data_IF_866076020981
#
_entry.id   IF_866076020981
#
_cell.length_a   1.000
_cell.length_b   1.000
_cell.length_c   1.000
_cell.angle_alpha   90.00
_cell.angle_beta   90.00
_cell.angle_gamma   90.00
#
_symmetry.space_group_name_H-M   'P 1'
#
loop_
_entity.id
_entity.type
_entity.pdbx_description
1 polymer ?
#
# COMPACT_ATOMS: atom_id res chain seq x y z
N UNK A 1 0.39 -16.18 -49.03
CA UNK A 1 1.69 -16.57 -49.38
C UNK A 1 1.98 -17.32 -48.51
N UNK A 2 1.39 -17.83 -47.62
CA UNK A 2 1.96 -19.12 -47.11
C UNK A 2 1.25 -20.26 -47.90
N UNK A 3 0.88 -20.26 -48.74
CA UNK A 3 0.32 -21.51 -50.02
C UNK A 3 1.45 -22.11 -50.76
N UNK A 4 2.15 -20.83 -51.09
CA UNK A 4 2.96 -20.93 -52.30
C UNK A 4 4.53 -21.51 -52.19
N UNK A 5 4.40 -21.51 -50.32
CA UNK A 5 5.98 -22.28 -49.42
C UNK A 5 5.44 -23.60 -49.66
N UNK A 6 4.42 -24.45 -49.21
CA UNK A 6 3.79 -25.68 -48.98
C UNK A 6 4.79 -26.15 -49.47
N UNK A 7 4.49 -26.56 -50.91
CA UNK A 7 5.18 -27.37 -51.53
C UNK A 7 6.91 -27.38 -51.18
N UNK A 8 7.55 -26.63 -51.55
CA UNK A 8 9.11 -26.28 -51.06
C UNK A 8 9.35 -26.27 -49.82
N UNK A 9 8.32 -26.36 -49.08
CA UNK A 9 8.78 -26.61 -47.47
C UNK A 9 8.81 -28.00 -47.26
N UNK A 10 7.37 -28.80 -48.46
CA UNK A 10 7.44 -29.93 -48.16
C UNK A 10 8.54 -30.62 -48.40
N UNK A 11 9.13 -30.79 -49.82
CA UNK A 11 10.37 -31.07 -50.86
C UNK A 11 11.21 -31.16 -49.60
N UNK A 12 11.60 -29.91 -49.10
CA UNK A 12 12.99 -29.80 -48.17
C UNK A 12 12.76 -30.84 -47.09
N UNK A 13 11.93 -30.75 -46.41
CA UNK A 13 11.71 -31.50 -45.27
C UNK A 13 11.79 -33.33 -45.75
N UNK A 14 11.35 -33.37 -46.91
CA UNK A 14 11.41 -35.01 -47.45
C UNK A 14 13.03 -35.27 -47.71
N UNK A 15 13.38 -33.97 -48.30
CA UNK A 15 15.35 -34.47 -48.46
C UNK A 15 15.99 -34.48 -46.90
N UNK A 16 15.60 -33.32 -46.52
CA UNK A 16 16.51 -33.20 -44.87
C UNK A 16 15.27 -33.34 -43.64
N UNK A 17 15.00 -34.63 -43.48
CA UNK A 17 13.96 -34.75 -42.75
C UNK A 17 14.63 -34.42 -40.84
N UNK A 18 15.88 -34.86 -40.46
CA UNK A 18 16.66 -34.47 -39.47
C UNK A 18 16.54 -33.03 -39.44
N UNK A 19 16.42 -31.92 -40.22
CA UNK A 19 16.43 -30.40 -39.90
C UNK A 19 15.38 -29.75 -39.12
N UNK A 20 14.14 -30.74 -38.96
CA UNK A 20 13.30 -30.49 -38.18
C UNK A 20 13.34 -31.26 -36.61
N UNK A 21 13.93 -32.02 -36.71
CA UNK A 21 14.86 -32.29 -35.27
C UNK A 21 15.63 -31.52 -34.76
N UNK A 22 16.61 -30.87 -35.44
CA UNK A 22 17.41 -29.95 -34.89
C UNK A 22 16.78 -28.70 -34.48
N UNK A 23 15.92 -28.16 -35.29
CA UNK A 23 14.83 -27.24 -35.05
C UNK A 23 14.30 -27.10 -33.93
N UNK A 24 13.49 -28.10 -33.98
CA UNK A 24 13.08 -28.16 -32.41
C UNK A 24 13.96 -28.17 -31.13
N UNK A 25 14.92 -28.55 -31.51
CA UNK A 25 16.17 -28.99 -29.98
C UNK A 25 16.57 -27.57 -29.67
N UNK A 26 16.81 -26.47 -30.73
CA UNK A 26 17.23 -25.20 -30.62
C UNK A 26 16.10 -24.76 -29.71
N UNK A 27 14.94 -24.55 -30.47
CA UNK A 27 13.53 -23.98 -29.71
C UNK A 27 13.07 -24.59 -28.29
N UNK A 28 13.28 -25.89 -28.06
CA UNK A 28 13.20 -26.80 -26.76
C UNK A 28 13.93 -27.36 -26.22
N UNK A 29 14.65 -26.75 -25.58
CA UNK A 29 15.29 -27.79 -24.91
C UNK A 29 14.90 -29.12 -24.46
N UNK A 30 16.11 -29.81 -23.98
CA UNK A 30 15.87 -31.53 -23.47
C UNK A 30 15.77 -30.83 -21.79
N UNK A 31 15.07 -31.34 -21.05
CA UNK A 31 15.22 -31.32 -19.72
C UNK A 31 15.32 -33.38 -19.17
N UNK A 32 16.82 -32.80 -18.18
CA UNK A 32 17.46 -34.28 -17.80
C UNK A 32 18.01 -34.33 -18.45
N UNK A 33 18.83 -35.82 -18.64
CA UNK A 33 19.87 -36.54 -18.52
C UNK A 33 19.53 -37.53 -19.69
N UNK A 34 18.18 -37.52 -20.11
CA UNK A 34 18.16 -38.38 -21.53
C UNK A 34 17.82 -37.14 -22.61
N UNK A 35 18.48 -38.00 -23.90
CA UNK A 35 18.99 -37.21 -25.12
C UNK A 35 17.45 -37.44 -25.81
N UNK A 36 17.09 -36.54 -26.52
CA UNK A 36 15.59 -36.68 -27.08
C UNK A 36 15.93 -37.61 -28.74
N UNK A 37 15.50 -38.44 -28.75
CA UNK A 37 15.79 -38.74 -30.16
C UNK A 37 14.36 -39.25 -31.04
N UNK A 38 14.56 -38.90 -32.05
CA UNK A 38 13.21 -39.00 -33.26
C UNK A 38 13.23 -40.37 -33.85
N UNK A 39 11.94 -40.72 -33.90
CA UNK A 39 11.58 -41.87 -35.13
C UNK A 39 12.09 -41.10 -36.30
N UNK A 40 11.94 -42.08 -37.51
CA UNK A 40 11.85 -42.12 -38.47
C UNK A 40 10.89 -40.25 -39.32
N UNK A 41 10.99 -39.95 -39.62
CA UNK A 41 10.15 -39.11 -39.26
C UNK A 41 9.43 -39.61 -40.97
N UNK A 42 7.71 -39.52 -41.15
CA UNK A 42 6.67 -39.78 -42.09
C UNK A 42 5.90 -38.38 -42.20
N UNK A 43 5.46 -38.61 -43.80
CA UNK A 43 4.55 -38.17 -44.26
C UNK A 43 3.34 -38.62 -43.68
N UNK A 44 2.78 -38.22 -43.54
CA UNK A 44 0.75 -38.27 -43.49
C UNK A 44 0.05 -38.67 -44.47
N UNK A 45 -0.34 -39.35 -44.85
CA UNK A 45 -1.91 -39.48 -46.23
C UNK A 45 -2.86 -38.58 -45.81
N UNK A 46 -3.20 -38.28 -47.23
CA UNK A 46 -4.87 -37.83 -47.11
C UNK A 46 -5.73 -38.38 -46.01
N UNK A 47 -6.14 -36.93 -45.12
CA UNK A 47 -6.33 -35.29 -45.52
C UNK A 47 -4.98 -34.71 -45.07
N UNK A 48 -4.17 -35.52 -44.62
CA UNK A 48 -3.13 -34.72 -44.28
C UNK A 48 -1.77 -34.72 -44.70
N UNK A 49 -1.85 -34.62 -45.63
CA UNK A 49 -0.46 -34.80 -46.87
C UNK A 49 0.23 -33.56 -46.55
N UNK A 50 0.14 -32.33 -45.83
CA UNK A 50 0.61 -31.49 -45.42
C UNK A 50 1.75 -31.82 -43.92
N UNK A 51 1.50 -33.04 -43.45
CA UNK A 51 1.66 -33.15 -41.97
C UNK A 51 2.73 -33.81 -41.88
N UNK A 52 3.60 -33.97 -40.81
CA UNK A 52 4.63 -34.91 -40.67
C UNK A 52 5.24 -34.82 -39.46
N UNK A 53 5.30 -36.40 -38.99
CA UNK A 53 4.91 -36.92 -37.74
C UNK A 53 6.75 -37.34 -37.21
N UNK A 54 7.27 -37.57 -36.24
CA UNK A 54 7.95 -38.43 -35.81
C UNK A 54 7.49 -39.00 -34.19
N UNK A 55 7.60 -39.60 -33.74
CA UNK A 55 7.49 -40.68 -32.15
C UNK A 55 9.27 -40.18 -31.58
N UNK A 56 8.80 -39.61 -30.23
CA UNK A 56 9.92 -40.02 -29.40
C UNK A 56 9.96 -40.59 -28.50
N UNK A 57 10.27 -41.03 -26.86
CA UNK A 57 9.99 -42.12 -26.01
C UNK A 57 9.33 -40.95 -25.92
N UNK A 58 8.31 -40.88 -24.78
CA UNK A 58 7.12 -40.00 -24.39
C UNK A 58 6.44 -39.13 -25.07
N UNK A 59 6.22 -39.22 -26.59
CA UNK A 59 5.87 -37.43 -27.44
C UNK A 59 5.61 -37.69 -28.87
N UNK A 60 4.32 -37.64 -29.40
CA UNK A 60 3.78 -37.37 -30.64
C UNK A 60 3.63 -36.38 -31.16
N UNK A 61 4.86 -35.97 -32.68
CA UNK A 61 4.89 -34.41 -33.29
C UNK A 61 3.97 -34.53 -34.47
N UNK A 62 3.77 -33.47 -34.59
CA UNK A 62 2.77 -33.16 -35.54
C UNK A 62 2.72 -31.78 -36.60
N UNK A 63 2.75 -31.47 -37.96
CA UNK A 63 3.25 -29.78 -38.61
C UNK A 63 2.19 -29.80 -39.49
N UNK A 64 0.81 -29.26 -38.72
CA UNK A 64 0.24 -28.08 -40.19
C UNK A 64 0.16 -26.96 -40.37
N UNK A 65 0.60 -26.85 -42.01
CA UNK A 65 0.26 -26.02 -42.31
C UNK A 65 1.25 -24.42 -41.69
N UNK A 66 2.46 -24.89 -40.97
CA UNK A 66 2.96 -24.04 -40.52
C UNK A 66 2.64 -23.70 -38.13
N UNK A 67 2.33 -24.98 -38.00
CA UNK A 67 1.73 -25.15 -36.52
C UNK A 67 2.55 -26.26 -36.16
N UNK A 68 3.42 -26.51 -34.91
CA UNK A 68 4.30 -27.40 -34.42
C UNK A 68 2.86 -27.97 -33.46
N UNK A 69 2.65 -29.12 -33.28
CA UNK A 69 1.89 -29.43 -32.66
C UNK A 69 2.72 -31.04 -31.56
N UNK A 70 2.60 -30.57 -30.48
CA UNK A 70 3.51 -31.62 -29.84
C UNK A 70 2.04 -32.66 -28.68
N UNK A 71 2.19 -33.48 -28.63
CA UNK A 71 1.01 -34.78 -27.85
C UNK A 71 -0.39 -33.57 -28.08
N UNK A 72 -1.09 -33.35 -29.03
CA UNK A 72 -1.73 -33.11 -29.51
C UNK A 72 -1.97 -31.65 -29.15
N UNK A 73 -1.25 -30.97 -28.49
CA UNK A 73 -1.33 -29.51 -27.91
C UNK A 73 -0.15 -28.80 -29.20
N UNK A 74 -1.29 -27.59 -29.41
CA UNK A 74 -0.58 -26.68 -30.45
C UNK A 74 0.82 -26.01 -29.31
N UNK A 75 1.70 -25.48 -29.95
CA UNK A 75 2.48 -24.66 -29.56
C UNK A 75 2.48 -23.03 -29.67
N UNK A 76 2.74 -22.46 -29.00
CA UNK A 76 2.95 -20.89 -28.99
C UNK A 76 2.39 -20.39 -28.54
N UNK A 77 0.93 -20.80 -28.18
CA UNK A 77 0.31 -20.04 -26.86
C UNK A 77 -0.45 -20.29 -25.84
N UNK A 78 -0.35 -19.87 -24.74
CA UNK A 78 -0.48 -20.34 -23.62
C UNK A 78 -2.23 -20.50 -23.38
N UNK A 79 -3.05 -21.35 -22.49
CA UNK A 79 -4.40 -21.16 -22.81
C UNK A 79 -4.65 -19.83 -21.83
N UNK A 80 -6.06 -19.15 -22.58
CA UNK A 80 -6.40 -18.29 -22.03
C UNK A 80 -6.84 -17.69 -20.82
N UNK A 81 -6.66 -18.75 -19.63
CA UNK A 81 -7.22 -18.51 -18.49
C UNK A 81 -5.51 -18.38 -17.82
N UNK A 82 -4.82 -19.14 -18.34
CA UNK A 82 -3.27 -19.17 -18.20
C UNK A 82 -2.65 -17.64 -18.10
N UNK A 83 -3.06 -17.12 -19.02
CA UNK A 83 -2.41 -16.05 -19.80
C UNK A 83 -2.84 -15.16 -19.55
N UNK A 84 -4.35 -14.92 -18.86
CA UNK A 84 -5.44 -13.79 -18.42
C UNK A 84 -4.98 -13.54 -16.84
N UNK A 85 -4.29 -14.74 -16.03
CA UNK A 85 -4.07 -14.74 -14.93
C UNK A 85 -3.51 -13.57 -14.42
N UNK A 86 -3.68 -12.75 -13.30
CA UNK A 86 -3.06 -12.21 -12.66
C UNK A 86 -1.55 -11.52 -12.44
N UNK A 87 -1.19 -13.37 -11.93
CA UNK A 87 -0.02 -13.69 -11.86
C UNK A 87 1.28 -13.26 -12.79
N UNK A 88 0.66 -14.13 -13.74
CA UNK A 88 1.56 -14.09 -14.94
C UNK A 88 1.99 -12.39 -15.30
N UNK A 89 0.48 -11.95 -15.44
CA UNK A 89 0.43 -10.04 -15.71
C UNK A 89 1.09 -9.52 -14.99
N UNK A 90 1.52 -9.76 -13.20
CA UNK A 90 2.49 -9.22 -12.51
C UNK A 90 3.76 -9.83 -12.95
N UNK A 91 4.22 -10.30 -13.04
CA UNK A 91 5.52 -11.31 -13.34
C UNK A 91 6.04 -10.77 -14.83
N UNK A 92 5.41 -10.85 -15.85
CA UNK A 92 6.16 -10.48 -17.00
C UNK A 92 5.27 -9.39 -17.88
N UNK A 93 4.24 -8.78 -16.93
CA UNK A 93 3.68 -7.45 -17.62
C UNK A 93 2.85 -7.67 -18.62
N UNK A 94 2.69 -7.18 -19.73
CA UNK A 94 1.97 -7.12 -21.24
C UNK A 94 2.92 -7.74 -22.15
N UNK A 95 4.21 -8.49 -22.04
CA UNK A 95 4.96 -9.08 -22.73
C UNK A 95 4.06 -10.64 -23.55
N UNK A 96 4.07 -11.14 -24.64
CA UNK A 96 3.83 -12.09 -25.14
C UNK A 96 4.35 -13.33 -25.28
N UNK A 97 3.81 -14.05 -24.37
CA UNK A 97 5.01 -15.18 -24.33
C UNK A 97 4.39 -16.50 -24.55
N UNK A 98 5.29 -16.81 -25.21
CA UNK A 98 5.60 -18.32 -26.48
C UNK A 98 5.75 -19.64 -25.33
N UNK A 99 5.07 -20.69 -25.46
CA UNK A 99 4.84 -21.93 -24.41
C UNK A 99 4.76 -22.96 -25.11
N UNK A 100 5.60 -24.23 -24.82
CA UNK A 100 5.73 -25.22 -24.96
C UNK A 100 5.03 -26.17 -24.09
N UNK A 101 4.73 -27.54 -24.27
CA UNK A 101 4.65 -28.43 -23.03
C UNK A 101 5.96 -28.70 -22.25
N UNK A 102 5.70 -28.89 -21.17
CA UNK A 102 6.50 -29.31 -20.34
C UNK A 102 7.03 -30.80 -20.07
N UNK A 103 8.09 -30.67 -19.85
CA UNK A 103 8.66 -32.06 -19.96
C UNK A 103 9.18 -32.48 -18.01
N UNK A 104 8.73 -31.52 -17.31
CA UNK A 104 8.74 -31.77 -16.08
C UNK A 104 7.83 -32.34 -15.52
N UNK A 105 7.53 -33.42 -14.39
CA UNK A 105 6.36 -34.06 -14.34
C UNK A 105 5.72 -33.05 -13.00
N UNK A 106 4.29 -33.23 -13.41
CA UNK A 106 3.37 -32.32 -12.50
C UNK A 106 3.35 -30.75 -13.65
N UNK A 107 4.00 -30.17 -14.35
CA UNK A 107 4.21 -29.03 -15.14
C UNK A 107 3.45 -29.25 -16.40
N UNK A 108 2.21 -28.38 -16.65
CA UNK A 108 1.86 -28.55 -18.40
C UNK A 108 2.82 -27.57 -19.54
N UNK A 109 3.33 -26.36 -18.89
CA UNK A 109 3.86 -26.01 -19.94
C UNK A 109 5.58 -25.27 -19.03
N UNK A 110 6.25 -24.71 -20.06
CA UNK A 110 7.50 -24.05 -20.22
C UNK A 110 7.63 -23.39 -21.04
N UNK A 111 8.10 -21.87 -20.61
CA UNK A 111 8.14 -20.86 -21.69
C UNK A 111 9.28 -20.95 -22.19
N UNK A 112 9.63 -20.19 -23.65
CA UNK A 112 10.20 -20.34 -24.40
C UNK A 112 11.31 -18.74 -23.88
N UNK A 113 10.88 -18.24 -23.11
CA UNK A 113 11.84 -16.93 -23.26
C UNK A 113 13.48 -16.82 -22.61
N UNK A 114 14.03 -17.09 -23.85
CA UNK A 114 15.67 -16.61 -23.91
C UNK A 114 15.80 -14.86 -23.19
N UNK A 115 15.67 -14.49 -21.96
CA UNK A 115 16.11 -13.11 -21.44
C UNK A 115 17.37 -14.02 -20.58
N UNK A 116 18.57 -13.39 -20.82
CA UNK A 116 19.74 -13.81 -19.24
C UNK A 116 18.71 -13.50 -18.06
N UNK A 117 17.77 -14.06 -17.35
CA UNK A 117 17.22 -13.52 -16.23
C UNK A 117 16.12 -14.59 -15.96
N UNK A 118 15.15 -15.33 -16.83
CA UNK A 118 13.81 -15.42 -16.72
C UNK A 118 13.66 -17.06 -16.41
N UNK A 119 15.17 -17.43 -15.22
CA UNK A 119 14.57 -18.59 -14.86
C UNK A 119 14.37 -19.00 -13.63
N UNK A 120 13.01 -19.92 -13.34
CA UNK A 120 12.58 -20.40 -12.41
C UNK A 120 13.22 -21.31 -12.10
N UNK A 121 14.83 -22.00 -12.90
CA UNK A 121 15.39 -23.16 -12.43
C UNK A 121 16.79 -22.27 -12.51
N UNK A 122 17.75 -22.29 -11.14
CA UNK A 122 19.19 -22.31 -11.37
C UNK A 122 19.26 -23.47 -11.15
N UNK A 123 20.88 -23.91 -11.66
CA UNK A 123 21.44 -25.04 -12.10
C UNK A 123 21.42 -26.21 -11.70
N UNK A 124 20.46 -26.26 -10.36
CA UNK A 124 20.40 -27.42 -9.25
C UNK A 124 19.10 -27.49 -8.68
N UNK A 125 18.46 -26.54 -8.79
CA UNK A 125 17.30 -26.36 -7.87
C UNK A 125 16.01 -25.18 -8.38
N UNK A 126 14.69 -26.16 -7.83
CA UNK A 126 13.76 -25.89 -8.67
C UNK A 126 12.84 -24.92 -7.97
N UNK A 127 12.59 -23.60 -8.09
CA UNK A 127 11.80 -22.50 -7.41
C UNK A 127 10.57 -22.85 -7.76
N UNK A 128 9.20 -22.38 -6.47
CA UNK A 128 7.56 -22.00 -6.77
C UNK A 128 7.71 -20.61 -6.74
N UNK A 129 7.10 -20.13 -7.20
CA UNK A 129 6.54 -19.00 -6.76
C UNK A 129 5.02 -18.93 -5.87
N UNK A 130 5.07 -17.73 -5.19
CA UNK A 130 4.41 -17.75 -3.56
C UNK A 130 3.77 -16.58 -4.28
N UNK A 131 2.43 -16.90 -4.41
CA UNK A 131 1.25 -15.68 -4.61
C UNK A 131 1.01 -14.80 -3.47
N UNK A 132 1.18 -13.72 -3.78
CA UNK A 132 0.84 -12.22 -2.69
C UNK A 132 -0.14 -12.75 -1.78
N UNK A 133 -1.52 -13.36 -2.28
CA UNK A 133 -2.20 -13.30 -1.84
C UNK A 133 -2.52 -14.50 -0.49
N UNK A 134 -1.17 -15.26 -0.54
CA UNK A 134 -0.70 -16.19 0.53
C UNK A 134 -0.54 -15.96 1.91
N UNK A 135 0.13 -14.48 1.86
CA UNK A 135 0.56 -13.72 3.16
C UNK A 135 -0.65 -13.22 3.75
N UNK A 136 -1.49 -13.45 3.55
CA UNK A 136 -3.31 -12.36 4.13
C UNK A 136 -3.65 -12.07 3.35
N UNK A 137 -5.16 -11.96 3.90
CA UNK A 137 -6.07 -10.57 3.01
C UNK A 137 -6.43 -9.95 4.42
N UNK A 138 -6.22 -8.18 3.56
CA UNK A 138 -6.97 -7.27 4.77
C UNK A 138 -5.53 -6.71 5.05
N UNK A 139 -5.66 -6.04 6.77
CA UNK A 139 -4.57 -5.24 7.18
C UNK A 139 -3.98 -6.22 8.40
N UNK A 140 -3.89 -7.25 8.29
CA UNK A 140 -3.21 -8.42 9.15
C UNK A 140 -2.43 -9.71 7.99
N UNK A 141 -1.32 -9.03 7.79
CA UNK A 141 -0.68 -9.96 6.40
C UNK A 141 1.24 -10.26 7.67
N UNK A 142 1.34 -11.35 7.40
CA UNK A 142 2.21 -12.12 7.44
C UNK A 142 3.66 -11.50 7.67
N UNK A 143 3.72 -10.93 6.90
CA UNK A 143 5.23 -10.05 6.15
C UNK A 143 4.87 -8.52 6.25
N UNK A 144 5.28 -7.44 6.26
CA UNK A 144 5.46 -6.06 6.48
C UNK A 144 4.80 -6.09 5.11
N UNK A 145 3.89 -5.00 4.35
CA UNK A 145 3.56 -4.63 3.44
C UNK A 145 4.49 -4.59 2.14
N UNK A 146 5.27 -4.02 2.23
CA UNK A 146 6.35 -3.66 1.43
C UNK A 146 7.51 -4.93 0.70
N UNK A 147 7.15 -5.83 1.71
CA UNK A 147 8.14 -7.12 1.05
C UNK A 147 6.91 -8.07 0.91
N UNK A 148 5.37 -7.53 0.62
CA UNK A 148 4.48 -8.29 -0.17
C UNK A 148 4.22 -7.67 -1.67
N UNK A 149 3.87 -6.17 -1.56
CA UNK A 149 3.14 -5.73 -2.49
C UNK A 149 4.43 -5.20 -3.72
N UNK A 150 5.84 -4.73 -3.10
CA UNK A 150 6.80 -4.31 -4.20
C UNK A 150 7.87 -5.54 -4.74
N UNK A 151 7.14 -6.87 -3.69
CA UNK A 151 7.75 -8.33 -4.18
C UNK A 151 7.23 -9.34 -5.13
N UNK A 152 8.21 -10.14 -5.85
CA UNK A 152 7.81 -11.25 -6.22
C UNK A 152 8.62 -13.07 -4.93
N UNK A 153 7.78 -13.55 -4.98
CA UNK A 153 8.20 -14.50 -3.63
C UNK A 153 8.75 -15.57 -4.36
N UNK A 154 9.85 -16.07 -4.38
CA UNK A 154 10.16 -17.77 -5.08
C UNK A 154 11.13 -18.33 -3.85
N UNK A 155 9.99 -19.61 -3.43
CA UNK A 155 10.26 -20.81 -2.28
C UNK A 155 11.33 -21.70 -3.12
N UNK A 156 12.40 -22.15 -2.34
CA UNK A 156 13.03 -23.01 -2.48
C UNK A 156 12.49 -24.75 -2.31
N UNK A 157 11.94 -25.25 -2.84
CA UNK A 157 10.77 -26.07 -1.97
C UNK A 157 11.82 -27.31 -1.30
N UNK A 158 13.17 -27.44 -1.30
CA UNK A 158 13.68 -28.75 -0.73
C UNK A 158 14.09 -27.80 0.49
N UNK A 159 14.76 -26.60 0.37
CA UNK A 159 15.39 -25.89 1.41
C UNK A 159 14.27 -25.21 2.38
N UNK A 160 13.24 -25.05 2.15
CA UNK A 160 12.07 -24.20 2.22
C UNK A 160 12.35 -22.33 2.75
N UNK A 161 13.43 -21.98 1.95
CA UNK A 161 14.03 -20.91 1.82
C UNK A 161 12.95 -20.16 0.80
N UNK A 162 12.47 -18.99 1.30
CA UNK A 162 11.53 -18.03 0.38
C UNK A 162 12.57 -17.01 0.46
N UNK A 163 11.98 -16.64 -1.00
CA UNK A 163 13.37 -15.12 -1.26
C UNK A 163 12.44 -14.57 -1.25
N UNK A 164 12.19 -12.59 -1.34
CA UNK A 164 11.29 -11.62 -1.35
C UNK A 164 11.84 -10.77 -2.31
N UNK A 165 11.67 -11.05 -3.55
CA UNK A 165 12.75 -10.18 -4.64
C UNK A 165 11.89 -9.17 -4.67
N UNK A 166 12.57 -7.81 -5.21
CA UNK A 166 12.07 -6.48 -5.06
C UNK A 166 11.77 -6.56 -6.65
N UNK A 167 10.36 -5.69 -7.51
CA UNK A 167 10.79 -5.61 -8.99
C UNK A 167 11.51 -4.12 -9.01
N UNK A 168 12.16 -3.90 -10.04
CA UNK A 168 11.79 -4.81 -10.99
C UNK A 168 12.92 -6.05 -11.33
N UNK A 169 13.93 -6.43 -10.06
CA UNK A 169 14.73 -7.36 -10.22
C UNK A 169 14.26 -9.23 -9.52
N UNK A 170 13.22 -9.49 -10.61
CA UNK A 170 12.50 -10.12 -9.85
C UNK A 170 13.25 -12.16 -9.66
N UNK A 171 14.22 -11.97 -10.54
CA UNK A 171 14.73 -12.98 -11.04
C UNK A 171 16.15 -13.64 -10.70
N UNK A 172 16.68 -12.72 -10.58
CA UNK A 172 18.13 -12.80 -9.57
C UNK A 172 18.27 -12.52 -8.73
N UNK A 173 19.01 -13.55 -7.56
CA UNK A 173 18.96 -13.39 -6.36
C UNK A 173 19.58 -12.24 -6.06
N UNK A 174 19.70 -11.32 -5.24
CA UNK A 174 20.45 -10.23 -4.17
C UNK A 174 21.00 -10.17 -3.35
N UNK A 175 21.97 -9.85 -2.59
CA UNK A 175 22.35 -9.85 -0.77
C UNK A 175 20.58 -8.52 -0.09
N UNK A 176 20.24 -7.74 -0.88
CA UNK A 176 19.56 -6.70 -0.09
C UNK A 176 18.39 -7.75 -0.07
N UNK A 177 17.62 -8.64 -0.81
CA UNK A 177 16.67 -9.43 -0.67
C UNK A 177 16.20 -9.87 0.56
N UNK A 178 14.84 -9.86 1.17
CA UNK A 178 14.52 -10.71 2.26
C UNK A 178 14.36 -12.27 2.08
N UNK A 179 14.84 -12.70 3.24
CA UNK A 179 14.91 -14.22 2.97
C UNK A 179 14.30 -14.69 4.11
N UNK A 180 13.32 -15.55 3.98
CA UNK A 180 12.47 -16.05 4.92
C UNK A 180 12.48 -17.73 4.96
N UNK A 181 13.16 -18.19 5.69
CA UNK A 181 13.20 -19.65 6.24
C UNK A 181 11.89 -20.17 6.99
N UNK A 182 10.87 -20.77 6.18
CA UNK A 182 9.71 -21.33 6.81
C UNK A 182 10.54 -21.98 8.01
N UNK A 183 11.11 -22.99 8.30
CA UNK A 183 10.94 -23.70 8.90
C UNK A 183 11.90 -23.11 10.53
N UNK A 184 12.71 -22.24 10.41
CA UNK A 184 12.84 -21.70 11.35
C UNK A 184 12.08 -20.47 11.90
N UNK A 185 11.16 -20.10 10.90
CA UNK A 185 10.50 -18.97 11.06
C UNK A 185 11.27 -17.63 11.56
N UNK A 186 12.12 -17.34 10.92
CA UNK A 186 13.08 -16.28 10.37
C UNK A 186 13.08 -15.73 9.73
N UNK A 187 13.20 -14.52 9.44
CA UNK A 187 13.08 -13.35 8.39
C UNK A 187 14.74 -12.85 8.37
N UNK A 188 15.53 -12.75 7.16
CA UNK A 188 16.47 -11.30 7.26
C UNK A 188 17.17 -11.38 6.23
N UNK A 189 17.54 -10.00 6.18
CA UNK A 189 18.16 -9.55 5.33
C UNK A 189 19.40 -9.03 5.33
N UNK A 190 20.53 -9.60 4.43
CA UNK A 190 22.11 -9.84 5.05
C UNK A 190 22.15 -10.28 6.48
N UNK A 191 22.58 -9.23 7.24
CA UNK A 191 22.63 -10.02 8.83
C UNK A 191 21.47 -9.25 9.45
N UNK A 192 20.42 -8.61 9.20
CA UNK A 192 19.11 -7.70 9.93
C UNK A 192 18.29 -8.80 10.05
N UNK A 193 17.86 -9.02 11.38
CA UNK A 193 16.47 -9.64 11.64
C UNK A 193 15.09 -8.90 11.91
N UNK A 194 14.36 -9.53 10.84
CA UNK A 194 13.02 -8.73 10.57
C UNK A 194 12.47 -9.40 12.28
N UNK A 195 11.91 -8.41 12.76
CA UNK A 195 10.60 -8.27 13.76
C UNK A 195 9.29 -9.39 13.27
N UNK A 196 9.00 -9.96 13.97
CA UNK A 196 7.49 -10.63 13.75
C UNK A 196 6.49 -9.61 14.14
N UNK A 197 5.60 -9.15 12.82
CA UNK A 197 4.42 -8.01 12.69
C UNK A 197 3.69 -8.25 14.25
N UNK A 198 3.17 -9.58 14.54
CA UNK A 198 2.27 -10.06 15.12
C UNK A 198 3.23 -10.01 17.01
N UNK A 199 4.45 -10.12 17.32
CA UNK A 199 5.17 -9.46 18.24
C UNK A 199 4.71 -8.61 19.02
N UNK A 200 4.87 -8.94 21.03
CA UNK A 200 4.51 -7.84 21.70
C UNK A 200 5.57 -6.71 21.37
N UNK A 201 6.42 -6.40 20.68
CA UNK A 201 7.64 -5.19 20.39
C UNK A 201 6.95 -4.98 19.11
N UNK A 202 6.34 -5.73 18.45
CA UNK A 202 6.19 -4.90 16.73
C UNK A 202 4.95 -4.20 17.07
N UNK A 203 4.02 -4.28 18.34
CA UNK A 203 2.49 -3.81 18.86
C UNK A 203 2.88 -2.39 19.64
N UNK A 204 4.03 -2.87 20.63
CA UNK A 204 4.20 -1.37 21.22
C UNK A 204 4.49 -0.58 20.31
N UNK A 205 5.50 -0.78 19.15
CA UNK A 205 5.76 0.39 18.23
C UNK A 205 5.12 0.87 17.13
N UNK A 206 4.22 -0.35 16.33
CA UNK A 206 3.21 0.33 16.05
C UNK A 206 2.29 1.54 16.61
N UNK A 207 1.93 1.24 17.91
CA UNK A 207 1.23 2.04 18.76
C UNK A 207 1.91 3.32 18.42
N UNK A 208 3.10 3.89 18.21
CA UNK A 208 3.63 4.80 18.36
C UNK A 208 3.08 5.36 17.03
N UNK A 209 2.64 5.06 15.83
CA UNK A 209 2.37 5.35 14.55
C UNK A 209 1.12 5.41 14.72
N UNK A 210 0.15 4.78 15.51
CA UNK A 210 -1.27 5.15 15.29
C UNK A 210 -2.02 6.06 14.94
N UNK A 211 -3.21 5.73 13.74
CA UNK A 211 -3.62 7.02 13.37
C UNK A 211 -2.58 7.92 12.13
N UNK A 212 -1.08 7.65 12.35
CA UNK A 212 -0.34 8.15 11.09
C UNK A 212 0.24 7.61 10.01
N UNK A 213 0.29 6.20 10.41
CA UNK A 213 0.67 4.97 9.37
C UNK A 213 0.46 3.83 9.75
N UNK A 214 -0.08 2.73 8.90
CA UNK A 214 -0.84 1.45 9.33
C UNK A 214 -0.10 0.69 9.61
N UNK A 215 -0.10 -0.19 11.18
CA UNK A 215 0.65 -1.26 11.27
C UNK A 215 1.43 -2.36 10.63
N UNK A 216 0.64 -2.63 9.65
CA UNK A 216 1.01 -3.48 7.90
C UNK A 216 2.14 -2.67 7.40
N UNK A 217 2.13 -1.71 7.21
CA UNK A 217 3.10 -0.72 6.50
C UNK A 217 4.50 -0.39 7.03
N UNK A 218 4.69 -0.97 8.34
CA UNK A 218 6.13 -0.59 8.94
C UNK A 218 6.71 -1.74 9.14
N UNK A 219 8.00 -1.68 8.92
CA UNK A 219 9.26 -2.50 8.64
C UNK A 219 9.64 -2.44 9.41
N UNK A 220 10.01 -3.54 10.46
CA UNK A 220 10.49 -3.35 11.87
C UNK A 220 11.44 -4.22 11.91
N UNK A 221 12.82 -3.81 12.14
CA UNK A 221 14.28 -4.89 12.58
C UNK A 221 14.99 -4.42 13.24
N UNK A 222 15.98 -5.66 13.38
CA UNK A 222 17.07 -5.81 14.08
C UNK A 222 18.24 -5.42 13.52
N UNK A 223 19.11 -4.40 13.16
CA UNK A 223 20.58 -4.58 12.21
C UNK A 223 21.35 -5.30 13.09
N UNK A 224 22.10 -5.75 12.78
CA UNK A 224 23.58 -6.66 13.24
C UNK A 224 24.19 -5.97 14.25
N UNK A 225 24.55 -4.48 13.93
CA UNK A 225 24.94 -3.65 14.60
C UNK A 225 24.05 -2.14 15.02
N UNK A 226 24.19 -1.66 16.12
CA UNK A 226 22.84 -0.78 16.13
C UNK A 226 21.62 -1.31 16.95
N UNK A 227 21.00 -0.03 17.39
CA UNK A 227 19.55 -0.31 17.71
C UNK A 227 18.37 -0.55 16.57
N UNK A 228 17.05 -1.12 17.03
CA UNK A 228 15.90 -1.64 16.75
C UNK A 228 15.74 -0.73 15.51
N UNK A 229 15.40 -0.40 14.38
CA UNK A 229 15.24 0.52 13.17
C UNK A 229 13.04 -0.11 12.24
N UNK A 230 13.20 0.84 12.21
CA UNK A 230 11.88 1.08 11.59
C UNK A 230 11.78 1.62 10.40
N UNK A 231 11.13 0.82 9.11
CA UNK A 231 11.11 1.68 8.06
C UNK A 231 9.75 1.69 7.21
N UNK A 232 9.52 3.08 7.36
CA UNK A 232 8.02 3.66 6.73
C UNK A 232 8.00 4.10 5.08
N UNK A 233 8.04 3.05 4.15
CA UNK A 233 8.85 3.08 3.29
C UNK A 233 7.79 3.72 2.28
N UNK A 234 7.10 3.88 2.31
CA UNK A 234 6.05 4.81 1.41
C UNK A 234 5.56 6.17 1.89
N UNK A 235 6.39 6.85 3.03
CA UNK A 235 6.89 8.35 3.38
C UNK A 235 8.03 7.82 3.07
N UNK A 236 8.70 7.52 2.86
CA UNK A 236 10.46 7.23 2.46
C UNK A 236 11.22 8.19 3.71
N UNK A 237 10.67 7.68 5.24
CA UNK A 237 11.01 7.93 6.42
C UNK A 237 11.52 6.74 7.30
N UNK A 238 12.66 6.91 7.72
CA UNK A 238 13.56 6.00 8.48
C UNK A 238 13.98 5.83 10.07
N UNK A 239 13.15 5.41 10.85
CA UNK A 239 13.45 5.44 12.51
C UNK A 239 14.42 4.60 13.00
N UNK A 240 15.04 4.86 13.91
CA UNK A 240 15.63 4.05 14.70
C UNK A 240 15.38 4.64 16.51
N UNK A 241 15.82 3.23 17.31
CA UNK A 241 15.89 3.71 18.90
C UNK A 241 17.22 4.41 18.92
N UNK A 242 17.44 5.70 19.40
CA UNK A 242 18.92 5.87 20.14
C UNK A 242 19.13 5.60 21.41
N UNK A 243 20.63 6.42 21.53
CA UNK A 243 21.01 6.19 22.84
C UNK A 243 20.43 6.39 23.95
N UNK A 244 19.43 7.06 24.19
CA UNK A 244 18.42 7.81 24.93
C UNK A 244 16.61 7.03 24.99
N UNK A 245 16.60 5.82 23.73
CA UNK A 245 16.09 4.59 24.28
C UNK A 245 14.36 5.92 23.34
N UNK A 246 15.10 6.80 22.57
CA UNK A 246 14.09 7.66 21.76
C UNK A 246 13.90 7.23 20.38
N UNK A 247 12.81 7.46 19.44
CA UNK A 247 12.46 6.73 18.29
C UNK A 247 12.86 8.28 17.22
N UNK A 248 14.04 8.12 16.63
CA UNK A 248 14.64 9.00 16.05
C UNK A 248 14.74 9.23 14.45
N UNK A 249 13.88 9.75 14.15
CA UNK A 249 14.04 9.77 12.29
C UNK A 249 15.26 10.33 11.92
N UNK A 250 15.96 9.23 10.65
CA UNK A 250 16.99 9.65 9.83
C UNK A 250 17.19 11.24 9.06
N UNK A 251 16.15 11.02 8.64
CA UNK A 251 15.65 11.91 7.54
C UNK A 251 15.58 13.22 8.22
N UNK A 252 14.68 13.50 9.36
CA UNK A 252 14.66 14.78 9.40
C UNK A 252 15.47 15.20 10.75
N UNK A 253 16.10 14.46 11.19
CA UNK A 253 17.24 14.63 12.56
C UNK A 253 16.25 14.98 13.72
N UNK A 254 15.24 14.64 13.44
CA UNK A 254 14.17 14.96 14.89
C UNK A 254 13.82 13.61 15.31
N UNK A 255 13.31 13.23 16.81
CA UNK A 255 12.85 12.32 17.35
C UNK A 255 10.93 12.46 17.27
N UNK A 256 10.25 11.51 17.83
CA UNK A 256 9.17 11.15 17.89
C UNK A 256 9.15 11.84 19.42
N UNK A 257 8.52 13.02 20.16
CA UNK A 257 8.21 13.79 21.21
C UNK A 257 7.23 12.99 22.07
N UNK A 258 7.92 12.38 23.49
CA UNK A 258 7.46 12.06 24.15
C UNK A 258 5.81 12.88 24.37
N UNK A 259 5.92 14.15 24.35
CA UNK A 259 4.75 14.62 24.37
C UNK A 259 3.85 15.33 23.10
N UNK A 260 2.65 14.30 22.76
CA UNK A 260 1.95 14.56 21.53
C UNK A 260 1.39 15.15 21.25
N UNK A 261 1.08 16.27 22.24
CA UNK A 261 0.40 17.83 22.33
C UNK A 261 1.08 18.72 21.53
N UNK A 262 0.29 18.84 19.94
CA UNK A 262 0.86 19.94 19.65
C UNK A 262 0.59 21.79 20.03
N UNK A 263 -0.02 21.54 20.75
CA UNK A 263 -0.71 22.89 21.10
C UNK A 263 -1.69 23.56 20.44
N UNK A 264 -2.09 22.83 19.16
CA UNK A 264 -3.22 23.53 18.37
C UNK A 264 -3.67 21.79 16.80
N UNK A 265 -4.04 22.75 16.58
CA UNK A 265 -4.52 20.90 14.77
C UNK A 265 -5.53 20.27 16.15
N UNK A 266 -6.16 20.64 16.77
CA UNK A 266 -6.93 19.67 18.17
C UNK A 266 -8.16 18.80 16.94
N UNK A 267 -8.35 17.78 16.93
CA UNK A 267 -9.01 16.48 15.91
C UNK A 267 -8.24 16.14 15.16
N UNK A 268 -7.12 16.54 14.51
CA UNK A 268 -6.43 16.42 13.89
C UNK A 268 -5.83 15.27 14.44
N UNK A 269 -6.43 13.45 13.69
CA UNK A 269 -5.70 12.13 13.99
C UNK A 269 -3.91 11.76 13.53
N UNK A 270 -4.29 12.12 11.99
CA UNK A 270 -3.28 11.95 11.52
C UNK A 270 -2.14 12.66 11.49
N UNK A 271 -1.40 12.73 12.69
CA UNK A 271 -0.66 13.78 12.88
C UNK A 271 0.69 13.04 14.07
N UNK A 272 2.03 13.30 13.77
CA UNK A 272 2.73 12.96 14.15
C UNK A 272 3.58 14.05 14.96
N UNK A 273 3.88 14.35 16.35
CA UNK A 273 5.01 15.38 16.60
C UNK A 273 6.55 14.75 17.39
N UNK A 274 7.24 15.71 16.48
CA UNK A 274 8.53 15.56 16.73
C UNK A 274 9.29 16.63 17.27
N UNK A 275 10.30 16.74 17.65
CA UNK A 275 11.57 17.55 18.25
C UNK A 275 12.86 16.91 17.80
N UNK A 276 13.36 18.58 17.74
CA UNK A 276 15.08 18.29 17.24
C UNK A 276 15.57 17.41 18.49
N UNK A 277 16.66 16.74 17.74
CA UNK A 277 17.65 15.81 18.73
C UNK A 277 18.59 16.88 19.83
N UNK A 278 18.34 18.19 19.52
CA UNK A 278 19.85 18.94 20.15
C UNK A 278 18.99 19.82 20.72
N UNK A 279 18.23 20.62 19.75
CA UNK A 279 17.05 22.04 20.36
C UNK A 279 15.67 21.48 20.63
N UNK A 280 15.18 21.01 22.34
CA UNK A 280 14.24 19.92 21.74
C UNK A 280 13.16 21.11 22.40
N UNK A 281 13.22 22.28 22.16
CA UNK A 281 12.01 23.22 22.53
C UNK A 281 11.77 23.82 20.76
N UNK A 282 12.70 23.38 20.02
CA UNK A 282 12.06 23.07 18.08
C UNK A 282 11.35 21.81 18.27
N UNK A 283 9.72 22.19 17.93
CA UNK A 283 8.78 21.29 17.61
C UNK A 283 8.11 21.26 16.21
N UNK A 284 8.09 20.01 15.81
CA UNK A 284 7.31 20.14 14.09
C UNK A 284 6.32 19.26 14.14
N UNK A 285 5.71 19.43 13.52
CA UNK A 285 4.52 18.19 12.87
C UNK A 285 4.33 18.06 11.80
N UNK A 286 4.38 16.76 11.54
CA UNK A 286 4.90 15.87 10.15
C UNK A 286 3.18 15.45 10.23
N UNK A 287 2.64 15.53 8.90
CA UNK A 287 1.08 15.14 8.31
C UNK A 287 1.17 14.17 7.10
N UNK A 288 1.13 13.26 6.81
CA UNK A 288 1.14 12.57 5.55
C UNK A 288 -0.41 12.63 4.36
N UNK A 289 0.65 13.49 3.64
CA UNK A 289 -0.41 13.91 2.57
C UNK A 289 -1.23 12.54 2.01
N UNK A 290 -2.65 12.59 1.75
CA UNK A 290 -3.93 11.34 1.59
C UNK A 290 -5.09 11.83 1.49
N UNK A 291 -6.31 11.45 1.21
CA UNK A 291 -7.41 11.16 1.30
C UNK A 291 -7.72 11.42 2.31
N UNK A 292 -8.15 13.28 2.87
CA UNK A 292 -9.39 13.38 4.08
C UNK A 292 -10.17 12.72 4.26
N UNK A 293 -10.42 12.22 5.41
CA UNK A 293 -11.41 11.69 6.13
C UNK A 293 -11.86 12.19 7.11
N UNK A 294 -13.00 13.36 7.08
CA UNK A 294 -13.50 13.83 8.37
C UNK A 294 -14.61 12.92 8.99
N UNK A 295 -14.29 12.71 10.20
CA UNK A 295 -15.62 12.20 11.07
C UNK A 295 -15.88 12.74 12.28
N UNK A 296 -17.20 13.02 12.53
CA UNK A 296 -17.49 14.02 13.40
C UNK A 296 -16.93 13.47 14.93
N UNK A 297 -16.61 13.74 15.74
CA UNK A 297 -15.95 13.64 17.25
C UNK A 297 -16.78 14.35 18.08
N UNK A 298 -17.46 13.71 19.18
CA UNK A 298 -18.46 14.58 20.35
C UNK A 298 -18.41 15.60 21.13
N UNK A 299 -17.68 16.24 20.64
CA UNK A 299 -17.39 17.54 21.71
C UNK A 299 -17.15 18.77 20.63
N UNK A 300 -18.27 19.24 20.09
CA UNK A 300 -17.64 20.74 18.92
C UNK A 300 -17.95 21.92 20.21
N UNK A 301 -18.90 21.54 21.10
CA UNK A 301 -18.98 22.71 21.97
C UNK A 301 -17.56 23.75 22.48
N UNK A 302 -16.83 22.85 23.10
CA UNK A 302 -15.36 22.92 23.15
C UNK A 302 -14.65 23.71 22.27
N UNK A 303 -14.79 23.16 21.22
CA UNK A 303 -14.06 23.48 19.82
C UNK A 303 -14.22 24.83 19.11
N UNK A 304 -15.98 24.98 19.10
CA UNK A 304 -16.24 26.71 18.74
C UNK A 304 -15.60 27.41 19.65
N UNK A 305 -15.67 26.94 21.10
CA UNK A 305 -14.66 27.91 22.44
C UNK A 305 -13.74 28.65 21.84
N UNK A 306 -12.64 27.45 21.31
CA UNK A 306 -11.55 27.58 21.32
C UNK A 306 -11.44 28.77 19.83
N UNK A 307 -12.07 28.33 18.51
CA UNK A 307 -11.85 28.88 17.48
C UNK A 307 -12.74 30.44 17.43
N UNK A 308 -13.82 30.20 18.49
CA UNK A 308 -14.09 31.88 18.76
C UNK A 308 -12.86 32.71 19.76
N UNK A 309 -12.15 32.05 20.85
CA UNK A 309 -11.27 32.92 21.11
C UNK A 309 -9.91 33.49 20.92
N UNK A 310 -9.86 32.72 19.83
CA UNK A 310 -8.57 32.51 18.88
C UNK A 310 -8.84 33.03 17.96
N UNK A 311 -10.23 33.83 17.25
CA UNK A 311 -10.00 34.37 15.87
C UNK A 311 -9.28 35.44 15.39
N UNK A 312 -9.18 35.33 13.96
CA UNK A 312 -8.36 36.23 13.70
C UNK A 312 -8.99 36.83 12.47
N UNK A 313 -8.68 37.99 11.79
CA UNK A 313 -9.52 38.51 10.78
C UNK A 313 -9.03 37.92 9.42
N UNK A 314 -7.56 36.88 9.39
CA UNK A 314 -7.69 36.34 8.15
C UNK A 314 -8.22 34.96 8.31
N UNK A 315 -8.63 34.17 7.41
CA UNK A 315 -9.55 33.31 7.25
C UNK A 315 -8.59 32.13 7.81
N UNK A 316 -8.97 31.17 8.62
CA UNK A 316 -7.62 29.84 8.40
C UNK A 316 -7.63 28.96 6.81
N UNK A 317 -6.32 28.91 6.49
CA UNK A 317 -6.12 28.26 5.08
C UNK A 317 -6.52 26.62 4.60
N UNK A 318 -7.08 25.99 5.75
CA UNK A 318 -8.01 24.51 5.83
C UNK A 318 -9.43 25.27 5.86
N UNK A 319 -10.12 25.90 6.46
CA UNK A 319 -11.18 26.09 6.80
C UNK A 319 -11.82 27.04 5.52
N UNK A 320 -10.78 27.80 5.22
CA UNK A 320 -10.95 28.77 4.42
C UNK A 320 -11.93 30.06 5.01
N UNK A 321 -12.48 29.49 6.20
CA UNK A 321 -12.96 30.35 7.19
C UNK A 321 -12.17 31.34 8.44
N UNK A 322 -13.01 32.35 9.08
CA UNK A 322 -12.12 33.07 10.20
C UNK A 322 -12.57 32.14 11.44
N UNK A 323 -11.88 32.01 12.44
CA UNK A 323 -12.02 31.44 13.93
C UNK A 323 -13.62 31.87 14.28
N UNK A 324 -14.63 32.86 14.34
CA UNK A 324 -15.42 33.28 14.52
C UNK A 324 -16.64 32.34 13.28
N UNK A 325 -16.01 31.99 12.16
CA UNK A 325 -17.18 31.67 11.20
C UNK A 325 -17.39 30.38 11.68
N UNK A 326 -16.02 29.63 11.64
CA UNK A 326 -15.88 28.08 12.14
C UNK A 326 -16.67 27.87 13.23
N UNK A 327 -16.88 28.80 14.56
CA UNK A 327 -17.31 28.58 15.45
C UNK A 327 -18.69 28.79 15.51
N UNK A 328 -19.27 29.91 14.68
CA UNK A 328 -20.44 30.20 14.77
C UNK A 328 -21.07 28.97 13.77
N UNK A 329 -20.49 28.06 12.77
CA UNK A 329 -20.84 27.19 11.86
C UNK A 329 -20.89 25.85 12.57
N UNK A 330 -19.99 25.49 13.78
CA UNK A 330 -20.27 24.74 14.68
C UNK A 330 -21.27 24.83 15.70
N UNK A 331 -21.29 25.62 16.21
CA UNK A 331 -22.53 26.05 17.47
C UNK A 331 -24.29 25.97 16.59
N UNK A 332 -23.92 26.94 14.86
CA UNK A 332 -25.44 26.20 14.58
C UNK A 332 -25.77 24.94 13.55
N UNK A 333 -24.34 24.16 13.66
CA UNK A 333 -24.33 22.73 13.51
C UNK A 333 -25.28 21.76 14.14
N UNK A 334 -26.39 20.43 12.99
CA UNK A 334 -27.12 20.01 14.22
C UNK A 334 -26.35 19.12 15.66
N UNK A 335 -25.36 18.95 15.75
CA UNK A 335 -24.38 18.22 16.80
C UNK A 335 -24.28 19.02 18.02
N UNK A 336 -24.42 20.23 17.71
CA UNK A 336 -24.44 21.64 19.07
C UNK A 336 -25.71 21.51 19.71
N UNK A 337 -26.65 21.22 18.83
CA UNK A 337 -28.49 21.27 19.27
C UNK A 337 -28.59 20.38 19.94
N UNK A 338 -29.03 20.58 21.25
CA UNK A 338 -29.57 19.76 22.62
C UNK A 338 -31.01 18.82 21.67
N UNK A 339 -30.39 17.68 22.12
CA UNK A 339 -31.94 16.97 22.12
C UNK A 339 -31.84 16.00 23.49
N UNK A 340 -30.85 16.53 24.67
CA UNK A 340 -31.58 15.94 25.86
C UNK A 340 -30.88 17.51 26.94
N UNK A 341 -31.25 17.79 28.09
CA UNK A 341 -30.75 18.54 28.74
C UNK A 341 -29.25 18.33 29.10
N UNK A 342 -28.79 19.95 28.95
CA UNK A 342 -27.51 20.42 28.79
C UNK A 342 -27.07 19.79 30.18
N UNK A 343 -25.35 19.54 30.16
CA UNK A 343 -24.89 19.45 31.52
C UNK A 343 -24.19 20.71 32.15
N UNK A 344 -23.92 21.02 33.15
CA UNK A 344 -23.86 22.17 33.86
C UNK A 344 -22.45 22.36 33.06
N UNK A 345 -20.97 21.95 33.07
CA UNK A 345 -20.30 21.96 32.50
C UNK A 345 -20.15 23.18 31.13
N UNK A 346 -21.18 22.16 30.10
CA UNK A 346 -21.76 22.22 28.54
C UNK A 346 -22.48 23.47 28.46
N UNK A 347 -23.61 24.33 29.66
CA UNK A 347 -24.15 25.83 29.83
C UNK A 347 -22.48 26.84 30.20
N UNK A 348 -21.71 26.62 31.25
CA UNK A 348 -20.90 27.23 31.63
C UNK A 348 -19.74 27.43 30.12
N UNK A 349 -19.32 26.93 29.08
CA UNK A 349 -18.85 27.02 27.82
C UNK A 349 -19.50 27.45 27.33
N UNK A 350 -20.89 26.99 26.86
CA UNK A 350 -21.83 28.45 26.26
C UNK A 350 -21.51 29.71 26.92
N UNK A 351 -21.92 30.05 28.07
CA UNK A 351 -21.63 31.44 28.73
C UNK A 351 -20.60 32.15 28.20
N UNK A 352 -19.77 31.22 28.23
CA UNK A 352 -18.16 31.95 27.78
C UNK A 352 -17.79 32.73 26.67
N UNK A 353 -18.61 31.78 25.85
CA UNK A 353 -18.93 32.15 24.37
C UNK A 353 -19.83 33.42 23.71
N UNK A 354 -21.07 32.80 24.71
CA UNK A 354 -21.71 34.29 25.12
C UNK A 354 -21.16 35.82 25.47
N UNK A 355 -19.90 35.73 26.62
CA UNK A 355 -19.77 36.95 26.76
C UNK A 355 -18.76 37.67 25.73
N UNK A 356 -18.38 36.66 24.52
CA UNK A 356 -17.85 37.37 23.67
C UNK A 356 -19.09 38.95 22.89
N UNK A 357 -20.33 38.46 23.34
CA UNK A 357 -21.11 39.38 22.39
C UNK A 357 -20.95 40.91 22.98
N UNK A 358 -20.57 41.49 22.23
CA UNK A 358 -20.26 43.36 22.90
C UNK A 358 -22.07 43.52 23.19
N UNK A 359 -21.78 44.26 24.38
CA UNK A 359 -22.76 44.84 25.16
C UNK A 359 -23.92 45.98 24.84
N UNK A 360 -25.19 45.98 24.52
CA UNK A 360 -25.73 46.95 23.95
C UNK A 360 -27.09 47.44 24.83
N UNK A 361 -27.15 48.44 25.27
CA UNK A 361 -28.30 49.62 25.95
C UNK A 361 -28.37 50.57 25.26
N UNK A 362 -30.34 50.54 25.66
CA UNK A 362 -30.75 52.24 24.65
C UNK A 362 -30.70 53.27 25.41
N UNK A 363 -30.39 54.34 25.12
CA UNK A 363 -30.47 55.85 26.02
C UNK A 363 -31.23 56.69 25.05
N UNK A 364 -32.30 57.30 26.08
CA UNK A 364 -32.63 56.88 27.00
C UNK A 364 -33.21 54.99 27.44
N UNK A 365 -32.87 54.95 28.33
CA UNK A 365 -33.42 53.35 28.51
C UNK A 365 -34.96 53.34 28.80
N UNK A 366 -35.60 54.12 28.80
CA UNK A 366 -36.98 53.83 28.45
C UNK A 366 -37.81 54.33 26.80
N UNK A 367 -36.59 54.47 26.22
CA UNK A 367 -36.73 55.09 24.77
C UNK A 367 -35.67 54.43 23.54
N UNK A 368 -36.33 53.59 22.66
CA UNK A 368 -35.37 53.21 21.79
C UNK A 368 -34.95 54.01 20.55
N UNK A 369 -34.88 55.27 21.08
CA UNK A 369 -34.43 56.50 19.64
C UNK A 369 -33.03 56.31 19.33
N UNK A 370 -31.71 55.79 20.48
CA UNK A 370 -30.34 55.88 20.73
C UNK A 370 -29.84 54.29 20.75
N UNK A 371 -28.79 53.80 20.45
CA UNK A 371 -27.89 52.51 20.54
C UNK A 371 -26.80 53.06 21.27
N UNK A 372 -26.55 52.08 22.54
CA UNK A 372 -25.07 52.28 22.97
C UNK A 372 -24.38 50.89 23.00
N UNK A 373 -22.91 50.77 22.50
CA UNK A 373 -22.50 49.64 22.20
C UNK A 373 -21.31 50.14 22.86
N UNK A 374 -20.96 48.94 23.89
CA UNK A 374 -19.72 48.63 24.86
C UNK A 374 -19.03 47.07 24.28
N UNK A 375 -18.09 47.38 23.65
CA UNK A 375 -17.17 46.46 24.02
C UNK A 375 -16.23 46.21 25.17
N UNK A 376 -15.54 44.95 25.26
CA UNK A 376 -14.96 44.37 26.63
C UNK A 376 -13.59 45.07 26.29
N UNK A 377 -12.66 45.89 26.61
CA UNK A 377 -11.45 46.28 26.53
C UNK A 377 -10.37 45.40 26.63
N UNK A 378 -10.60 44.22 27.65
CA UNK A 378 -9.44 43.45 27.84
C UNK A 378 -9.65 42.59 26.21
N UNK A 379 -10.76 42.18 25.34
CA UNK A 379 -10.77 41.26 24.41
C UNK A 379 -10.40 42.05 22.88
N UNK A 380 -9.22 41.43 22.11
CA UNK A 380 -9.56 42.02 20.76
C UNK A 380 -10.95 42.12 20.03
N UNK A 381 -10.99 42.93 18.69
CA UNK A 381 -12.55 43.93 18.42
C UNK A 381 -12.87 42.56 17.13
N UNK A 382 -11.60 41.85 16.81
CA UNK A 382 -12.46 40.31 15.85
C UNK A 382 -12.63 39.65 16.82
N UNK A 383 -12.97 39.25 17.93
CA UNK A 383 -13.24 37.57 18.75
C UNK A 383 -14.69 38.02 18.96
N UNK A 384 -15.04 39.36 19.08
CA UNK A 384 -16.30 40.12 19.86
C UNK A 384 -17.40 39.73 18.52
N UNK A 385 -18.32 39.42 18.57
CA UNK A 385 -19.20 38.96 17.84
C UNK A 385 -20.77 39.12 18.05
N UNK A 386 -21.76 39.59 17.41
CA UNK A 386 -23.54 39.61 18.09
C UNK A 386 -24.08 38.28 17.73
N UNK A 387 -23.44 37.53 16.75
CA UNK A 387 -23.96 36.30 16.63
C UNK A 387 -24.31 34.92 17.23
N UNK A 388 -23.18 35.28 17.85
CA UNK A 388 -23.02 34.43 19.25
C UNK A 388 -24.23 34.14 20.54
N UNK A 389 -24.50 35.92 20.57
CA UNK A 389 -26.17 36.13 21.32
C UNK A 389 -26.84 35.26 21.14
N UNK A 390 -27.44 35.02 19.73
CA UNK A 390 -28.67 34.98 19.18
C UNK A 390 -28.16 33.26 19.23
N UNK A 391 -27.25 32.74 18.92
CA UNK A 391 -27.05 31.03 18.41
C UNK A 391 -27.15 30.61 19.75
N UNK A 392 -25.78 30.93 20.96
CA UNK A 392 -26.21 30.51 22.17
C UNK A 392 -27.65 30.34 23.32
N UNK A 393 -27.77 31.95 23.08
CA UNK A 393 -29.82 31.51 23.33
C UNK A 393 -30.27 30.83 23.39
N UNK A 394 -30.88 30.26 22.09
CA UNK A 394 -31.55 29.35 21.11
C UNK A 394 -31.02 27.82 21.34
N UNK A 395 -29.65 27.78 21.49
CA UNK A 395 -29.04 26.05 22.38
C UNK A 395 -29.71 26.32 23.72
N UNK A 396 -29.38 26.94 24.80
CA UNK A 396 -29.81 26.98 25.82
C UNK A 396 -31.11 27.04 25.90
N UNK A 397 -32.56 27.71 25.24
CA UNK A 397 -33.70 27.71 25.20
C UNK A 397 -33.88 26.50 24.97
N UNK A 398 -33.36 25.84 23.97
CA UNK A 398 -33.56 24.62 23.29
C UNK A 398 -33.59 23.52 24.70
N UNK A 399 -31.97 23.86 25.06
CA UNK A 399 -31.67 22.67 26.11
C UNK A 399 -32.87 22.41 27.61
N UNK A 400 -33.58 23.99 27.64
CA UNK A 400 -34.33 23.91 28.48
C UNK A 400 -35.84 24.04 28.22
N UNK A 401 -36.19 23.95 27.20
CA UNK A 401 -37.32 23.18 26.78
C UNK A 401 -36.90 21.25 27.05
N UNK A 402 -36.28 20.74 26.78
CA UNK A 402 -36.12 19.00 26.90
C UNK A 402 -35.86 18.58 28.38
N UNK A 403 -36.30 19.67 29.48
CA UNK A 403 -35.50 19.20 30.85
C UNK A 403 -36.91 19.03 31.83
#
# INVERSE_FOLDING_TARGET
>A
MTARLSPLLRDSVVKHPESVGLAIDIVWPEAGTIQRYYTKWRLLQFPYENWITSTTPATEYSLPQGHLIIDGRIIGKLPADVRDSEILKEIFGSQRLFAFPSNLPGMDYTLANHGEGHQARTSNSILELIPRHVFGNGPEFDLPFSLISDCIHWIYIRTGILEARRKPHIWKTRGGNWIVDIHSRRAQRRQSILVDPFSRLARSISQIFLHFEYSCRLTIFQPPRGKLSVELKQLDLDFFVNDKGLLQCRQLGSVVDPNQDPGTLYGLQSMMVLRDVWDRSQRSIIIPLGQVFAKRHHNHVLVSQLHAFTSYFLPDPLTNRTGIEEALACLQSGYCQPWTPLATDLVTILTSILNLTPRREYYPKDKQCQQIISWDPQLTTCIQHDAFQLIVTNIINKSQRLS
#
